data_IF_758700733390
#
_entry.id   IF_758700733390
#
_cell.length_a   1.000
_cell.length_b   1.000
_cell.length_c   1.000
_cell.angle_alpha   90.00
_cell.angle_beta   90.00
_cell.angle_gamma   90.00
#
_symmetry.space_group_name_H-M   'P 1'
#
loop_
_entity.id
_entity.type
_entity.pdbx_description
1 polymer ?
#
# COMPACT_ATOMS: atom_id res chain seq x y z
N UNK A 1 -25.12 -7.66 7.04
CA UNK A 1 -24.17 -6.69 6.91
C UNK A 1 -24.61 -5.28 6.85
N UNK A 2 -24.48 -4.11 7.57
CA UNK A 2 -24.23 -2.89 7.26
C UNK A 2 -23.73 -2.44 6.39
N UNK A 3 -23.76 -2.00 5.21
CA UNK A 3 -22.49 -1.64 4.75
C UNK A 3 -22.23 0.07 4.67
N UNK A 4 -22.76 0.46 5.43
CA UNK A 4 -23.18 1.93 5.76
C UNK A 4 -22.02 2.44 6.31
N UNK A 5 -21.11 3.67 6.27
CA UNK A 5 -20.25 4.11 6.87
C UNK A 5 -20.95 4.80 8.46
N UNK A 6 -20.06 4.78 9.20
CA UNK A 6 -20.74 5.39 10.70
C UNK A 6 -20.59 6.67 10.44
N UNK A 7 -21.44 7.83 11.25
CA UNK A 7 -20.96 8.87 11.52
C UNK A 7 -19.83 9.55 11.44
N UNK A 8 -18.87 8.81 11.94
CA UNK A 8 -17.48 9.32 12.25
C UNK A 8 -16.88 9.13 11.26
N UNK A 9 -17.20 7.63 10.68
CA UNK A 9 -16.35 7.36 9.48
C UNK A 9 -16.84 8.35 8.18
N UNK A 10 -17.68 8.60 8.27
CA UNK A 10 -18.56 9.63 6.68
C UNK A 10 -18.01 11.14 7.42
N UNK A 11 -17.55 11.38 7.90
CA UNK A 11 -16.67 12.71 8.68
C UNK A 11 -15.20 12.56 8.16
N UNK A 12 -14.81 11.59 8.81
CA UNK A 12 -13.34 11.01 8.12
C UNK A 12 -13.52 10.99 6.53
N UNK A 13 -14.29 10.09 6.12
CA UNK A 13 -14.33 10.23 4.60
C UNK A 13 -14.27 12.07 4.08
N UNK A 14 -15.12 12.99 4.33
CA UNK A 14 -15.63 13.97 3.96
C UNK A 14 -13.90 14.68 4.22
N UNK A 15 -13.39 14.59 5.49
CA UNK A 15 -12.13 15.25 5.64
C UNK A 15 -10.87 14.97 4.85
N UNK A 16 -11.10 14.00 4.32
CA UNK A 16 -9.80 13.22 3.49
C UNK A 16 -10.02 13.69 1.69
N UNK A 17 -11.51 13.33 1.31
CA UNK A 17 -11.96 14.18 0.50
C UNK A 17 -11.50 15.23 -0.02
N UNK A 18 -11.69 16.27 1.56
CA UNK A 18 -11.20 17.52 1.09
C UNK A 18 -10.15 18.21 0.82
N UNK A 19 -9.15 17.34 1.98
CA UNK A 19 -7.90 17.64 1.67
C UNK A 19 -7.01 16.76 0.40
N UNK A 20 -7.87 15.75 0.09
CA UNK A 20 -7.51 15.31 -1.60
C UNK A 20 -7.46 16.49 -2.66
N UNK A 21 -8.97 17.02 -2.68
CA UNK A 21 -9.23 17.80 -3.80
C UNK A 21 -8.52 19.06 -3.31
N UNK A 22 -8.59 19.69 -2.09
CA UNK A 22 -8.02 21.08 -1.49
C UNK A 22 -6.39 21.15 -1.88
N UNK A 23 -5.75 20.05 -1.47
CA UNK A 23 -4.32 19.89 -1.01
C UNK A 23 -3.59 19.33 -1.74
N UNK A 24 -4.24 17.88 -2.73
CA UNK A 24 -2.96 16.98 -3.09
C UNK A 24 -3.26 17.13 -4.44
N UNK A 25 -4.53 17.56 -5.18
CA UNK A 25 -4.94 17.45 -6.97
C UNK A 25 -4.22 18.16 -7.46
N UNK A 26 -3.89 19.96 -6.62
CA UNK A 26 -3.58 20.85 -7.20
C UNK A 26 -1.70 20.72 -7.35
N UNK A 27 -1.27 20.15 -6.71
CA UNK A 27 -0.10 19.86 -6.89
C UNK A 27 0.83 18.81 -7.31
N UNK A 28 -0.43 17.49 -6.79
CA UNK A 28 0.92 16.10 -7.20
C UNK A 28 0.99 16.29 -8.80
N UNK A 29 0.19 16.56 -9.82
CA UNK A 29 1.20 16.88 -11.41
C UNK A 29 2.21 17.16 -11.62
N UNK A 30 2.82 18.15 -10.93
CA UNK A 30 4.42 18.82 -10.71
C UNK A 30 5.11 17.84 -9.91
N UNK A 31 4.40 17.16 -8.73
CA UNK A 31 5.44 16.15 -8.14
C UNK A 31 5.53 14.55 -9.02
N UNK A 32 4.72 14.50 -9.38
CA UNK A 32 4.79 13.47 -10.31
C UNK A 32 5.67 13.38 -11.63
N UNK A 33 5.61 14.29 -11.90
CA UNK A 33 6.18 14.64 -13.83
C UNK A 33 7.98 14.78 -13.49
N UNK A 34 7.79 15.36 -12.22
CA UNK A 34 9.43 15.44 -11.56
C UNK A 34 10.21 14.16 -10.97
N UNK A 35 9.28 13.44 -10.58
CA UNK A 35 9.28 12.08 -9.68
C UNK A 35 9.94 12.54 -8.63
N UNK A 36 9.48 13.02 -8.01
CA UNK A 36 9.54 13.81 -6.64
C UNK A 36 8.68 13.47 -5.61
N UNK A 37 9.34 12.88 -4.23
CA UNK A 37 8.89 12.77 -3.35
C UNK A 37 7.80 13.49 -2.55
N UNK A 38 6.33 13.76 -2.52
CA UNK A 38 5.80 14.89 -1.97
C UNK A 38 5.60 15.56 -0.45
N UNK A 39 6.77 15.44 -0.07
CA UNK A 39 6.86 15.66 1.11
C UNK A 39 6.04 17.08 2.05
N UNK A 40 6.00 17.59 1.61
CA UNK A 40 5.06 18.77 2.04
C UNK A 40 3.32 18.31 2.21
N UNK A 41 2.86 17.12 1.14
CA UNK A 41 1.69 16.58 1.41
C UNK A 41 1.96 15.52 2.28
N UNK A 42 2.86 14.93 2.65
CA UNK A 42 2.97 13.58 3.45
C UNK A 42 3.40 13.86 5.02
N UNK A 43 3.25 15.47 5.25
CA UNK A 43 3.34 15.97 5.98
C UNK A 43 2.16 16.40 6.97
N UNK A 44 1.77 16.99 5.91
CA UNK A 44 0.41 17.16 6.14
C UNK A 44 -0.61 16.25 6.75
N UNK A 45 -0.67 14.89 5.65
CA UNK A 45 -1.30 13.30 6.45
C UNK A 45 -0.86 13.30 7.43
N UNK A 46 0.30 13.63 8.31
CA UNK A 46 0.95 13.27 9.38
C UNK A 46 -0.14 13.68 10.43
N UNK A 47 0.16 15.56 10.05
CA UNK A 47 -0.81 16.60 11.51
C UNK A 47 -2.32 16.37 10.73
N UNK A 48 -2.83 15.23 10.16
CA UNK A 48 -4.18 14.86 10.18
C UNK A 48 -4.48 13.84 11.35
N UNK A 49 -3.54 12.96 11.25
CA UNK A 49 -3.43 11.85 12.12
C UNK A 49 -3.66 10.56 11.08
N UNK A 50 -3.21 10.73 9.48
CA UNK A 50 -3.80 9.56 9.05
C UNK A 50 -3.15 8.45 9.02
N UNK A 51 -1.43 8.69 9.09
CA UNK A 51 -0.66 7.72 9.66
C UNK A 51 -1.10 6.71 10.44
N UNK A 52 -1.67 7.51 12.01
CA UNK A 52 -2.28 6.17 13.11
C UNK A 52 -3.47 6.06 13.32
N UNK A 53 -4.17 6.30 12.37
CA UNK A 53 -5.17 5.82 12.09
C UNK A 53 -5.91 4.38 12.75
N UNK A 54 -5.65 3.23 12.25
CA UNK A 54 -5.58 1.80 12.77
C UNK A 54 -4.83 1.79 14.44
N UNK A 55 -4.41 2.74 14.58
CA UNK A 55 -3.33 2.18 16.49
C UNK A 55 -3.94 2.87 17.26
N UNK A 56 -3.76 2.43 18.34
CA UNK A 56 -4.25 2.81 19.89
C UNK A 56 -3.61 4.25 19.72
N UNK A 57 -4.44 4.98 20.74
CA UNK A 57 -3.77 6.24 21.27
C UNK A 57 -2.84 6.17 22.19
N UNK A 58 -2.40 4.98 23.02
CA UNK A 58 -1.64 5.03 23.64
C UNK A 58 -0.17 4.82 23.14
N UNK A 59 -0.01 4.42 21.72
CA UNK A 59 1.23 4.78 20.84
C UNK A 59 0.75 5.82 19.70
N UNK A 60 0.38 7.18 20.19
CA UNK A 60 0.00 8.29 19.45
C UNK A 60 -1.04 7.82 18.37
N UNK A 61 -1.94 6.71 17.73
CA UNK A 61 -2.40 6.33 17.11
C UNK A 61 -4.11 7.51 17.20
N UNK A 62 -5.05 7.06 16.78
CA UNK A 62 -5.94 7.82 16.05
C UNK A 62 -7.31 6.49 17.05
N UNK A 63 -7.09 5.58 17.45
CA UNK A 63 -7.96 4.40 18.00
C UNK A 63 -8.76 4.05 17.21
N UNK A 64 -8.77 4.44 16.08
CA UNK A 64 -9.24 3.41 15.04
C UNK A 64 -9.39 2.10 13.95
N UNK A 65 -9.53 1.66 13.28
CA UNK A 65 -9.58 0.60 12.47
C UNK A 65 -8.74 0.05 10.97
N UNK A 66 -9.25 -0.74 10.45
CA UNK A 66 -8.47 -1.18 9.25
C UNK A 66 -10.26 -0.55 8.24
N UNK A 67 -11.26 -0.24 8.57
CA UNK A 67 -12.06 0.56 7.98
C UNK A 67 -11.86 2.34 8.23
N UNK A 68 -11.59 2.87 8.53
CA UNK A 68 -10.97 3.99 8.70
C UNK A 68 -9.66 3.83 8.21
N UNK A 69 -8.38 3.53 7.77
CA UNK A 69 -7.68 3.52 7.02
C UNK A 69 -8.34 3.09 5.78
N UNK A 70 -8.96 2.09 4.97
CA UNK A 70 -9.61 1.64 3.79
C UNK A 70 -10.42 2.88 3.26
N UNK A 71 -11.33 3.91 4.11
CA UNK A 71 -11.80 4.92 3.88
C UNK A 71 -10.95 6.33 3.38
N UNK A 72 -10.17 6.19 4.60
CA UNK A 72 -9.10 7.49 3.80
C UNK A 72 -8.34 6.92 2.79
N UNK A 73 -7.60 5.60 2.29
CA UNK A 73 -7.00 5.25 0.86
C UNK A 73 -7.77 5.46 -0.35
N UNK A 74 -8.93 4.84 0.17
CA UNK A 74 -10.25 5.52 -0.90
C UNK A 74 -10.53 6.98 -1.67
N UNK A 75 -10.27 7.39 -0.56
CA UNK A 75 -10.33 9.14 -0.78
C UNK A 75 -9.03 9.60 -1.52
N UNK A 76 -8.26 9.38 -0.96
CA UNK A 76 -6.99 9.78 -1.63
C UNK A 76 -6.29 9.22 -2.64
N UNK A 77 -6.51 7.72 -3.38
CA UNK A 77 -6.77 7.41 -4.65
C UNK A 77 -7.31 7.74 -5.36
N UNK A 78 -9.30 8.29 -5.33
CA UNK A 78 -9.47 9.34 -6.14
C UNK A 78 -8.78 10.19 -6.82
N UNK A 79 -8.27 11.04 -5.94
CA UNK A 79 -7.20 11.74 -6.78
C UNK A 79 -5.86 11.60 -7.16
N UNK A 80 -4.77 10.83 -6.27
CA UNK A 80 -3.58 10.17 -6.74
C UNK A 80 -3.11 9.24 -5.66
N UNK A 81 -2.99 7.81 -6.50
CA UNK A 81 -2.72 6.62 -5.73
C UNK A 81 -1.07 6.69 -5.12
N UNK A 82 -0.02 8.13 -5.96
CA UNK A 82 1.40 7.72 -5.24
C UNK A 82 0.66 8.02 -4.09
N UNK A 83 0.28 8.77 -4.04
CA UNK A 83 0.14 9.60 -2.12
C UNK A 83 -0.71 8.27 -1.57
N UNK A 84 -1.37 7.76 -1.99
CA UNK A 84 -2.64 6.93 -1.19
C UNK A 84 -1.90 5.75 -1.03
N UNK A 85 -0.26 5.04 -1.87
CA UNK A 85 0.54 3.95 -1.51
C UNK A 85 1.52 4.18 -0.32
N UNK A 86 1.81 5.75 -0.61
CA UNK A 86 2.77 6.20 0.14
C UNK A 86 1.99 5.93 2.14
N UNK A 87 1.11 6.29 2.09
CA UNK A 87 -0.27 6.34 3.05
C UNK A 87 -0.18 4.37 3.70
N UNK A 88 -0.48 3.57 2.69
CA UNK A 88 -0.80 2.45 3.12
C UNK A 88 0.35 1.81 3.45
N UNK A 89 1.88 2.16 3.15
CA UNK A 89 2.58 1.59 2.85
C UNK A 89 3.45 1.57 4.15
N UNK A 90 3.16 3.16 4.58
CA UNK A 90 3.67 4.08 5.64
C UNK A 90 3.15 2.96 7.00
N UNK A 91 1.96 2.55 6.92
CA UNK A 91 0.66 2.39 7.98
C UNK A 91 0.73 0.83 8.13
N UNK A 92 0.51 0.06 6.71
CA UNK A 92 -0.16 -1.71 6.89
C UNK A 92 1.54 -2.26 6.48
N UNK A 93 2.14 -1.82 5.97
CA UNK A 93 3.74 -2.62 5.91
C UNK A 93 4.92 -1.93 7.04
N UNK A 94 4.51 -0.52 7.41
CA UNK A 94 5.65 0.02 7.79
C UNK A 94 5.74 -0.34 9.77
N UNK A 95 4.41 0.40 9.72
CA UNK A 95 4.07 0.13 11.65
C UNK A 95 3.17 -0.86 11.91
N UNK A 96 2.55 -1.36 11.30
CA UNK A 96 1.76 -2.59 11.58
C UNK A 96 2.57 -3.82 12.42
N UNK A 97 4.09 -4.31 11.84
CA UNK A 97 4.28 -5.62 12.36
C UNK A 97 4.73 -5.26 13.43
N UNK A 98 5.56 -3.69 13.58
CA UNK A 98 6.07 -3.53 15.01
C UNK A 98 4.55 -3.36 15.84
N UNK A 99 3.58 -2.92 15.65
CA UNK A 99 2.27 -3.32 16.35
C UNK A 99 2.04 -4.63 16.50
N UNK A 100 2.07 -5.47 16.00
CA UNK A 100 1.65 -6.50 16.04
C UNK A 100 2.45 -7.81 16.45
N UNK A 101 3.75 -7.15 16.57
CA UNK A 101 4.77 -8.35 16.84
C UNK A 101 5.88 -7.98 17.45
N UNK A 102 5.83 -6.59 17.72
CA UNK A 102 7.14 -5.98 18.60
C UNK A 102 6.82 -5.69 20.16
N UNK A 103 7.41 -5.94 20.61
CA UNK A 103 7.75 -5.83 22.38
C UNK A 103 6.93 -4.52 22.86
N UNK A 104 6.92 -3.98 24.03
CA UNK A 104 6.44 -2.66 24.23
C UNK A 104 7.48 -1.72 24.35
N UNK A 105 8.93 -2.10 24.67
CA UNK A 105 9.50 -1.48 24.31
C UNK A 105 10.16 -0.72 22.65
N UNK A 106 10.13 -2.21 21.60
CA UNK A 106 9.60 -1.70 20.25
C UNK A 106 8.69 -0.72 20.04
N UNK A 107 7.68 -1.10 20.37
CA UNK A 107 6.70 -0.25 20.41
C UNK A 107 5.97 1.47 20.50
N UNK A 108 6.81 1.27 21.92
CA UNK A 108 7.35 3.03 22.77
C UNK A 108 8.23 3.61 21.49
N UNK A 109 9.11 2.59 21.17
CA UNK A 109 10.37 3.26 20.41
C UNK A 109 9.94 3.95 19.32
N UNK A 110 9.01 3.22 18.11
CA UNK A 110 8.69 3.78 16.67
C UNK A 110 7.56 4.14 16.74
N UNK A 111 6.23 3.15 17.25
CA UNK A 111 4.97 3.80 16.95
C UNK A 111 4.52 4.63 16.99
N UNK A 112 5.14 5.89 17.84
CA UNK A 112 4.76 7.49 17.77
C UNK A 112 4.87 8.16 17.08
N UNK A 113 6.17 7.90 16.49
CA UNK A 113 7.10 8.41 15.46
C UNK A 113 6.37 8.16 14.01
N UNK A 114 6.01 6.75 14.14
CA UNK A 114 5.15 6.58 12.72
C UNK A 114 4.26 6.90 12.55
N UNK A 115 3.56 6.71 13.62
CA UNK A 115 1.79 6.86 13.97
C UNK A 115 1.43 8.73 13.62
N UNK A 116 2.34 9.53 13.89
CA UNK A 116 2.55 11.01 13.38
C UNK A 116 3.20 11.18 12.37
N UNK A 117 3.79 10.08 11.25
CA UNK A 117 4.12 10.80 10.09
C UNK A 117 5.40 11.50 9.93
N UNK A 118 5.96 11.44 11.41
CA UNK A 118 7.28 12.25 11.92
C UNK A 118 8.84 11.19 11.26
N UNK A 119 8.41 9.83 11.26
CA UNK A 119 9.33 8.89 10.01
C UNK A 119 8.09 7.83 9.20
N UNK A 120 8.67 7.83 8.26
CA UNK A 120 8.37 6.57 7.60
C UNK A 120 8.85 4.92 8.08
N UNK A 121 8.04 4.05 7.76
CA UNK A 121 8.29 2.49 8.24
C UNK A 121 8.38 2.20 6.95
N UNK A 122 9.55 0.74 6.26
CA UNK A 122 9.23 0.20 5.15
C UNK A 122 9.42 -1.30 5.38
N UNK A 123 9.14 -2.29 4.44
CA UNK A 123 8.81 -3.47 4.28
C UNK A 123 9.62 -4.12 3.27
N UNK A 124 11.15 -4.72 3.70
CA UNK A 124 12.01 -5.35 3.16
C UNK A 124 11.89 -7.35 3.31
N UNK A 125 10.70 -7.65 2.11
CA UNK A 125 10.34 -8.89 1.82
C UNK A 125 11.20 -9.35 0.25
N UNK A 126 11.03 -8.65 -0.49
CA UNK A 126 11.12 -9.12 -1.57
C UNK A 126 12.53 -8.88 -2.13
N UNK A 127 12.95 -9.91 -2.74
CA UNK A 127 14.55 -9.93 -3.15
C UNK A 127 14.58 -9.98 -4.89
N UNK A 128 15.56 -9.61 -5.82
CA UNK A 128 15.35 -9.83 -6.80
C UNK A 128 15.58 -10.78 -7.35
N UNK A 129 15.53 -11.92 -6.94
CA UNK A 129 15.75 -13.71 -7.34
C UNK A 129 14.17 -13.81 -6.03
N UNK A 130 12.88 -13.60 -5.69
CA UNK A 130 12.08 -14.38 -4.95
C UNK A 130 10.97 -12.94 -4.92
N UNK A 131 9.89 -12.87 -5.66
CA UNK A 131 8.59 -12.09 -5.20
C UNK A 131 7.67 -12.70 -5.06
N UNK A 132 6.78 -13.51 -5.92
CA UNK A 132 5.35 -14.39 -5.41
C UNK A 132 6.19 -15.31 -4.83
N UNK A 133 7.27 -16.14 -4.77
CA UNK A 133 8.06 -16.85 -3.78
C UNK A 133 8.44 -16.18 -3.12
N UNK A 134 8.18 -15.84 -2.11
CA UNK A 134 9.05 -14.81 -1.05
C UNK A 134 9.25 -15.73 -0.03
N UNK A 135 9.28 -16.85 0.21
CA UNK A 135 9.94 -18.23 0.93
C UNK A 135 11.38 -18.62 0.53
N UNK A 136 11.74 -17.87 -0.39
CA UNK A 136 13.18 -18.48 -0.96
C UNK A 136 14.06 -17.28 -0.58
N UNK A 137 13.46 -16.23 0.63
CA UNK A 137 14.41 -15.24 1.06
C UNK A 137 15.83 -16.10 1.42
N UNK A 138 17.13 -15.22 0.72
CA UNK A 138 18.65 -15.55 0.65
C UNK A 138 19.34 -14.23 1.55
N UNK A 139 18.29 -13.10 1.92
CA UNK A 139 19.21 -12.47 2.96
C UNK A 139 19.84 -12.92 4.05
N UNK A 140 20.39 -13.08 5.12
CA UNK A 140 20.86 -14.06 6.05
C UNK A 140 20.86 -12.93 7.16
N UNK A 141 20.92 -13.54 8.51
CA UNK A 141 21.37 -12.33 9.78
C UNK A 141 21.72 -14.10 10.66
N UNK A 142 23.35 -13.74 11.05
CA UNK A 142 23.86 -14.13 12.10
C UNK A 142 24.20 -13.91 13.21
N UNK A 143 23.18 -14.28 14.37
CA UNK A 143 23.71 -13.62 15.77
C UNK A 143 25.60 -14.24 16.09
N UNK A 144 25.97 -12.40 16.66
CA UNK A 144 26.97 -12.63 16.68
C UNK A 144 27.17 -12.86 18.61
N UNK A 145 27.59 -13.49 19.20
CA UNK A 145 27.58 -13.88 19.98
C UNK A 145 28.73 -13.44 21.00
N UNK A 146 29.47 -12.83 20.27
CA UNK A 146 30.76 -11.71 21.69
C UNK A 146 29.78 -10.36 21.70
N UNK A 147 28.98 -10.10 20.57
CA UNK A 147 28.99 -8.33 20.49
C UNK A 147 27.24 -8.42 20.97
N UNK A 148 26.31 -9.85 20.94
CA UNK A 148 24.94 -9.89 21.06
C UNK A 148 24.27 -9.13 19.84
N UNK A 149 24.98 -8.83 18.80
CA UNK A 149 23.84 -8.47 17.38
C UNK A 149 23.97 -9.36 16.36
N UNK A 150 22.78 -9.03 15.54
CA UNK A 150 22.45 -9.49 14.41
C UNK A 150 23.56 -8.88 13.05
N UNK A 151 24.19 -9.63 12.43
CA UNK A 151 24.89 -9.33 10.98
C UNK A 151 24.20 -10.06 10.13
N UNK A 152 23.27 -8.72 9.38
CA UNK A 152 22.71 -8.70 8.31
C UNK A 152 23.63 -8.48 6.59
N UNK A 153 23.42 -9.87 6.05
CA UNK A 153 23.97 -9.79 4.54
C UNK A 153 22.57 -9.87 3.36
N UNK A 154 22.77 -9.45 2.51
CA UNK A 154 21.73 -9.64 1.47
C UNK A 154 20.88 -8.29 1.04
N UNK A 155 19.97 -8.48 -0.08
CA UNK A 155 19.54 -7.24 -1.10
C UNK A 155 18.12 -6.98 -0.64
N UNK A 156 16.96 -6.75 -0.74
CA UNK A 156 15.84 -6.58 -0.79
C UNK A 156 15.75 -5.30 -2.10
N UNK A 157 14.29 -5.37 -2.97
CA UNK A 157 14.33 -4.89 -3.88
C UNK A 157 12.85 -4.40 -4.49
N UNK A 158 12.53 -3.23 -4.97
CA UNK A 158 11.12 -2.55 -4.74
C UNK A 158 10.45 -2.01 -3.88
N UNK A 159 11.31 -1.78 -3.06
CA UNK A 159 10.77 -1.24 -1.01
C UNK A 159 10.56 -0.04 -0.83
N UNK A 160 8.62 0.25 -1.20
CA UNK A 160 8.36 1.56 -0.60
C UNK A 160 8.96 2.09 0.61
N UNK A 161 8.61 3.46 0.58
CA UNK A 161 9.32 4.47 1.36
C UNK A 161 10.85 4.26 2.08
N UNK A 162 11.64 3.80 1.72
CA UNK A 162 12.77 2.84 2.10
C UNK A 162 13.32 3.96 1.53
N UNK A 163 13.79 5.04 1.03
CA UNK A 163 14.79 6.45 0.73
C UNK A 163 14.63 7.39 0.93
N UNK A 164 13.67 7.63 1.68
CA UNK A 164 12.88 9.34 1.97
C UNK A 164 13.75 9.97 2.96
N UNK A 165 13.98 10.82 3.17
CA UNK A 165 14.51 12.08 3.97
C UNK A 165 13.98 11.47 5.36
N UNK A 166 12.95 11.18 5.26
CA UNK A 166 11.77 10.69 6.41
C UNK A 166 11.69 9.40 6.85
N UNK A 167 12.82 8.43 6.03
CA UNK A 167 12.68 6.93 6.63
C UNK A 167 13.43 6.88 7.79
N UNK A 168 12.31 6.31 8.86
CA UNK A 168 13.42 5.85 10.33
C UNK A 168 13.59 4.60 10.10
N UNK A 169 13.12 3.75 9.43
CA UNK A 169 13.74 2.52 9.52
C UNK A 169 13.38 1.28 8.71
N UNK A 170 13.57 -0.07 8.42
CA UNK A 170 13.06 -0.76 7.57
C UNK A 170 12.73 -2.80 8.42
N UNK A 171 11.83 -3.05 8.56
CA UNK A 171 11.67 -4.27 8.69
C UNK A 171 12.35 -5.47 7.65
N UNK A 172 13.18 -6.25 7.86
CA UNK A 172 13.46 -7.31 7.09
C UNK A 172 13.62 -8.41 7.50
N UNK A 173 12.92 -9.27 6.23
CA UNK A 173 12.90 -11.50 6.60
C UNK A 173 14.60 -11.05 6.41
N UNK A 174 14.86 -12.53 7.07
CA UNK A 174 16.39 -12.51 6.90
C UNK A 174 16.69 -13.90 7.53
N UNK A 175 17.03 -15.22 6.20
CA UNK A 175 17.31 -16.75 7.25
C UNK A 175 18.19 -16.71 8.17
N UNK A 176 17.79 -16.66 9.88
CA UNK A 176 18.73 -16.81 10.77
C UNK A 176 19.15 -18.31 10.70
N UNK A 177 18.42 -19.58 10.54
CA UNK A 177 18.79 -20.62 10.77
C UNK A 177 18.11 -22.09 9.78
N UNK A 178 18.19 -22.74 9.85
CA UNK A 178 17.99 -24.21 9.41
C UNK A 178 16.68 -24.63 10.36
N UNK A 179 15.75 -24.67 9.49
CA UNK A 179 14.61 -25.59 10.44
C UNK A 179 15.00 -27.54 10.70
N UNK A 180 14.36 -28.09 11.23
CA UNK A 180 14.73 -29.33 11.38
C UNK A 180 14.68 -30.69 9.64
N UNK A 181 13.73 -29.70 9.38
CA UNK A 181 13.31 -30.61 8.33
C UNK A 181 14.66 -30.20 6.89
N UNK A 182 15.09 -28.86 7.06
CA UNK A 182 16.50 -28.56 6.55
C UNK A 182 15.82 -27.16 5.71
N UNK A 183 14.42 -26.76 5.84
CA UNK A 183 13.91 -25.68 5.54
C UNK A 183 14.97 -24.05 5.70
N UNK A 184 14.46 -23.25 5.22
CA UNK A 184 15.19 -21.53 5.91
C UNK A 184 14.12 -21.23 7.23
N UNK A 185 15.13 -21.23 8.23
CA UNK A 185 14.36 -20.40 9.49
C UNK A 185 14.54 -18.77 8.76
N UNK A 186 13.77 -18.36 8.82
CA UNK A 186 13.49 -17.02 8.27
C UNK A 186 12.93 -16.30 9.53
N UNK A 187 13.46 -14.83 9.97
CA UNK A 187 13.34 -14.31 11.04
C UNK A 187 13.26 -12.43 9.93
N UNK A 188 12.26 -11.92 11.37
CA UNK A 188 11.87 -10.42 11.23
C UNK A 188 13.27 -9.69 11.97
N UNK A 189 14.05 -8.77 11.28
CA UNK A 189 14.51 -8.00 12.08
C UNK A 189 14.28 -6.51 11.67
N UNK A 190 14.10 -5.67 12.75
CA UNK A 190 14.50 -4.15 12.72
C UNK A 190 15.39 -3.08 12.43
N UNK A 191 16.32 -2.80 10.92
CA UNK A 191 17.17 -2.02 10.78
C UNK A 191 16.72 -0.78 10.65
N UNK A 192 17.52 -0.16 11.76
CA UNK A 192 17.33 1.55 11.47
C UNK A 192 18.05 2.20 10.43
N UNK A 193 17.55 3.32 9.66
CA UNK A 193 17.76 3.90 8.88
C UNK A 193 18.94 4.55 9.34
N UNK A 194 20.38 4.57 8.19
CA UNK A 194 21.64 5.19 8.62
C UNK A 194 22.62 4.01 9.88
N UNK A 195 22.23 2.69 9.84
CA UNK A 195 22.86 1.61 10.31
C UNK A 195 24.15 2.01 9.10
N UNK A 196 25.26 1.25 10.06
CA UNK A 196 26.54 1.52 8.75
C UNK A 196 26.29 -0.48 8.28
N UNK A 197 26.76 -0.15 7.07
CA UNK A 197 26.66 -0.97 6.03
C UNK A 197 25.10 -0.81 5.48
N UNK A 198 24.00 0.09 5.62
CA UNK A 198 23.11 -0.53 5.52
C UNK A 198 22.61 1.12 4.45
N UNK A 199 22.84 0.04 2.91
CA UNK A 199 22.78 1.16 1.96
C UNK A 199 21.61 1.67 1.30
N UNK A 200 21.17 2.09 0.76
CA UNK A 200 19.69 2.89 -0.30
C UNK A 200 20.03 3.21 -1.68
N UNK A 201 19.69 2.44 -2.62
CA UNK A 201 20.22 2.75 -3.63
C UNK A 201 19.37 4.39 -4.44
N UNK A 202 19.62 4.35 -5.48
CA UNK A 202 18.58 6.17 -6.27
C UNK A 202 17.19 5.29 -6.27
N UNK A 203 16.42 5.96 -6.85
CA UNK A 203 14.82 5.40 -6.82
C UNK A 203 14.65 4.42 -7.98
N UNK A 204 13.82 3.96 -8.34
CA UNK A 204 13.54 3.54 -9.75
C UNK A 204 12.97 4.36 -10.36
N UNK A 205 13.26 4.20 -11.77
CA UNK A 205 12.21 4.78 -13.12
C UNK A 205 11.25 3.82 -13.17
N UNK A 206 9.89 3.97 -12.53
CA UNK A 206 9.13 2.84 -12.51
C UNK A 206 8.04 3.84 -14.15
N UNK A 207 6.89 3.02 -14.27
CA UNK A 207 5.44 3.36 -15.15
C UNK A 207 4.81 4.37 -14.68
N UNK A 208 4.69 4.42 -13.34
CA UNK A 208 3.61 4.66 -12.36
C UNK A 208 3.95 4.86 -11.07
N UNK A 209 3.27 5.47 -9.88
CA UNK A 209 3.32 5.90 -8.85
C UNK A 209 4.49 6.45 -8.82
N UNK A 210 4.86 7.70 -9.72
CA UNK A 210 6.33 8.65 -9.71
C UNK A 210 6.33 9.42 -8.53
N UNK A 211 5.09 9.86 -7.82
CA UNK A 211 5.19 11.04 -6.60
C UNK A 211 5.68 9.65 -5.29
N UNK A 212 5.82 7.94 -5.69
CA UNK A 212 6.15 7.31 -4.48
C UNK A 212 7.58 7.02 -4.65
N UNK A 213 8.22 7.24 -3.69
CA UNK A 213 9.56 6.47 -3.39
C UNK A 213 9.50 4.57 -3.12
N UNK A 214 10.33 4.29 -4.21
CA UNK A 214 10.80 3.04 -4.36
C UNK A 214 12.59 2.86 -4.68
N UNK A 215 13.00 1.73 -4.06
CA UNK A 215 13.91 1.22 -3.51
C UNK A 215 14.53 -0.01 -3.47
N UNK A 216 16.08 0.16 -3.92
CA UNK A 216 16.24 -1.54 -3.93
C UNK A 216 17.58 -0.98 -2.96
N UNK A 217 17.37 -2.03 -1.48
CA UNK A 217 18.05 -1.79 -0.36
C UNK A 217 19.71 -2.74 -0.29
N UNK A 218 20.40 -2.35 0.28
CA UNK A 218 22.00 -3.53 0.08
C UNK A 218 22.07 -3.74 1.40
N UNK A 219 22.42 -5.05 2.47
CA UNK A 219 22.66 -5.19 3.70
C UNK A 219 24.47 -5.71 3.33
N UNK A 220 25.66 -4.80 4.29
CA UNK A 220 27.02 -5.58 4.04
C UNK A 220 27.76 -5.29 5.47
N UNK A 221 27.68 -6.41 6.41
CA UNK A 221 28.08 -6.64 7.38
C UNK A 221 26.67 -5.90 8.35
N UNK A 222 25.76 -5.51 7.93
CA UNK A 222 24.79 -4.85 8.43
C UNK A 222 24.75 -5.35 10.13
N UNK A 223 24.88 -4.52 11.13
CA UNK A 223 25.25 -4.51 12.32
C UNK A 223 23.84 -3.94 13.24
N UNK A 224 22.88 -5.03 14.00
CA UNK A 224 22.12 -4.38 14.73
C UNK A 224 21.83 -5.28 16.07
N UNK A 225 21.61 -4.48 17.47
CA UNK A 225 21.15 -5.00 18.50
C UNK A 225 20.58 -6.49 18.57
N UNK A 226 20.43 -7.57 19.25
CA UNK A 226 19.73 -9.03 19.14
C UNK A 226 18.31 -8.45 19.76
N UNK A 227 17.80 -7.25 20.53
CA UNK A 227 17.03 -6.77 20.80
C UNK A 227 16.23 -6.20 19.53
N UNK A 228 16.62 -5.93 18.15
CA UNK A 228 16.15 -5.65 16.94
C UNK A 228 15.67 -6.76 16.41
N UNK A 229 15.34 -8.08 16.79
CA UNK A 229 14.67 -9.06 16.42
C UNK A 229 13.12 -8.70 16.64
N UNK A 230 12.22 -8.81 15.57
CA UNK A 230 10.59 -8.58 15.61
C UNK A 230 9.96 -9.97 16.07
N UNK A 231 9.23 -10.19 17.40
CA UNK A 231 8.42 -11.06 17.61
C UNK A 231 10.05 -12.44 17.60
N UNK A 232 9.18 -13.56 17.29
CA UNK A 232 9.83 -14.81 17.24
C UNK A 232 10.98 -15.57 16.75
N UNK A 233 11.78 -15.74 16.64
CA UNK A 233 13.10 -15.86 15.53
C UNK A 233 12.45 -17.29 14.90
N UNK A 234 12.60 -17.07 13.75
CA UNK A 234 12.14 -18.24 12.70
C UNK A 234 10.73 -18.08 12.43
N UNK A 235 9.74 -17.11 13.15
CA UNK A 235 8.71 -16.63 12.50
C UNK A 235 8.36 -15.82 11.52
N UNK A 236 9.22 -15.21 10.75
CA UNK A 236 9.38 -13.52 10.51
C UNK A 236 8.54 -13.84 9.24
N UNK A 237 8.64 -14.94 8.39
CA UNK A 237 7.90 -15.26 6.74
C UNK A 237 6.19 -15.07 7.73
N UNK A 238 6.14 -15.94 8.29
CA UNK A 238 4.58 -16.13 8.87
C UNK A 238 3.97 -14.72 9.46
N UNK A 239 5.06 -13.41 10.06
CA UNK A 239 4.50 -12.57 10.42
C UNK A 239 3.92 -11.88 9.18
N UNK A 240 4.91 -11.67 8.09
CA UNK A 240 4.83 -11.27 6.69
C UNK A 240 4.03 -11.33 6.07
N UNK A 241 3.41 -12.90 6.31
CA UNK A 241 2.66 -12.85 5.58
C UNK A 241 1.06 -12.53 6.15
N UNK A 242 1.08 -12.35 7.21
CA UNK A 242 -0.08 -12.21 8.35
C UNK A 242 -0.54 -10.52 7.69
N UNK A 243 0.79 -9.58 8.28
CA UNK A 243 0.59 -8.63 7.12
C UNK A 243 0.10 -8.13 6.19
N UNK A 244 0.38 -8.91 4.68
CA UNK A 244 -0.07 -9.01 3.61
C UNK A 244 -1.45 -9.47 3.51
N UNK A 245 -1.89 -10.50 4.50
CA UNK A 245 -3.16 -10.53 4.50
C UNK A 245 -3.99 -9.44 4.76
N UNK A 246 -3.85 -8.78 5.38
CA UNK A 246 -4.54 -7.51 5.93
C UNK A 246 -4.21 -6.23 4.85
N UNK A 247 -2.74 -6.03 4.19
CA UNK A 247 -2.43 -5.34 2.90
C UNK A 247 -3.36 -5.56 2.27
N UNK A 248 -4.20 -7.01 1.91
CA UNK A 248 -4.56 -6.81 0.63
C UNK A 248 -5.88 -5.93 0.73
N UNK A 249 -6.62 -5.89 1.89
CA UNK A 249 -7.93 -5.05 2.36
C UNK A 249 -7.34 -3.66 1.71
N UNK A 250 -6.58 -2.92 2.23
CA UNK A 250 -5.25 -1.65 1.99
C UNK A 250 -5.62 -1.49 0.41
N UNK A 251 -4.81 -2.21 -0.20
CA UNK A 251 -4.97 -2.07 -1.56
C UNK A 251 -5.95 -2.31 -2.54
N UNK A 252 -6.96 -3.23 -1.97
CA UNK A 252 -8.40 -2.78 -2.71
C UNK A 252 -9.24 -1.46 -2.26
N UNK A 253 -9.10 -0.84 -1.08
CA UNK A 253 -9.51 0.07 -1.09
C UNK A 253 -9.07 1.14 -1.66
N UNK A 254 -7.34 1.21 -1.85
CA UNK A 254 -6.48 2.32 -2.84
C UNK A 254 -7.03 1.85 -4.49
N UNK A 255 -7.17 0.87 -4.80
CA UNK A 255 -7.74 0.66 -5.83
C UNK A 255 -8.95 0.94 -6.32
N UNK A 256 -9.99 0.78 -5.57
CA UNK A 256 -11.72 1.38 -5.64
C UNK A 256 -11.44 2.51 -5.98
N UNK A 257 -10.34 3.20 -4.67
CA UNK A 257 -10.31 5.28 -5.08
C UNK A 257 -10.11 5.37 -6.44
N UNK A 258 -8.82 4.89 -6.98
CA UNK A 258 -8.22 4.82 -8.17
C UNK A 258 -9.48 5.07 -9.59
N UNK A 259 -10.35 3.84 -9.17
CA UNK A 259 -10.91 3.42 -9.95
C UNK A 259 -12.55 4.60 -10.14
N UNK A 260 -12.68 4.99 -8.75
CA UNK A 260 -13.49 5.38 -9.16
C UNK A 260 -13.53 7.18 -9.01
N UNK A 261 -12.07 7.65 -9.26
CA UNK A 261 -11.35 8.63 -9.81
C UNK A 261 -11.82 9.22 -11.20
N UNK A 262 -11.62 7.25 -11.86
CA UNK A 262 -11.55 7.74 -13.38
C UNK A 262 -13.14 7.70 -13.45
N UNK A 263 -13.73 7.23 -12.98
CA UNK A 263 -15.66 7.65 -13.16
C UNK A 263 -15.38 9.27 -13.04
N UNK A 264 -14.92 9.83 -12.10
CA UNK A 264 -15.43 11.16 -11.73
C UNK A 264 -14.38 12.32 -12.95
N UNK A 265 -13.37 11.77 -12.69
CA UNK A 265 -12.82 12.49 -14.14
C UNK A 265 -13.71 12.39 -15.92
N UNK A 266 -13.92 11.04 -15.66
CA UNK A 266 -14.91 10.69 -17.11
C UNK A 266 -16.42 11.64 -17.60
N UNK A 267 -16.62 11.88 -15.93
CA UNK A 267 -17.89 11.97 -16.05
C UNK A 267 -17.99 14.00 -16.11
N UNK A 268 -17.25 14.41 -15.74
CA UNK A 268 -16.56 15.90 -15.81
C UNK A 268 -15.96 15.97 -17.34
N UNK A 269 -15.36 14.90 -17.83
CA UNK A 269 -14.95 15.59 -19.93
C UNK A 269 -16.18 15.34 -20.40
N UNK A 270 -16.78 14.64 -20.02
CA UNK A 270 -18.01 13.76 -20.67
C UNK A 270 -19.52 15.47 -20.68
N UNK A 271 -19.15 15.41 -19.58
CA UNK A 271 -20.21 16.90 -19.69
C UNK A 271 -19.34 18.31 -20.40
N UNK A 272 -18.22 18.22 -20.18
CA UNK A 272 -17.86 19.78 -20.40
C UNK A 272 -17.62 19.54 -22.02
N UNK A 273 -17.02 18.31 -22.70
CA UNK A 273 -16.42 18.05 -23.93
C UNK A 273 -17.74 18.32 -24.95
N UNK A 274 -17.34 19.09 -26.18
CA UNK A 274 -18.29 18.80 -26.76
C UNK A 274 -17.82 18.38 -28.24
N UNK A 275 -18.97 17.32 -29.38
CA UNK A 275 -17.82 16.72 -30.27
C UNK A 275 -19.74 16.99 -31.14
N UNK A 276 -19.93 17.22 -32.39
CA UNK A 276 -20.99 16.82 -33.15
C UNK A 276 -21.76 17.76 -32.92
N UNK A 277 -22.16 18.94 -31.99
CA UNK A 277 -22.19 20.06 -31.17
C UNK A 277 -23.23 20.13 -30.38
N UNK A 278 -22.56 18.81 -29.37
CA UNK A 278 -23.48 18.55 -28.23
C UNK A 278 -22.35 18.04 -27.00
N UNK A 279 -22.55 17.63 -26.09
CA UNK A 279 -21.76 17.39 -24.85
C UNK A 279 -21.74 15.51 -25.73
N UNK A 280 -20.19 15.67 -25.44
CA UNK A 280 -19.82 13.84 -25.81
C UNK A 280 -21.14 12.79 -24.17
N UNK A 281 -21.27 13.23 -23.40
CA UNK A 281 -21.94 12.26 -22.30
C UNK A 281 -23.84 12.64 -23.07
N UNK A 282 -23.84 13.13 -24.24
CA UNK A 282 -25.22 12.86 -24.73
C UNK A 282 -25.23 11.36 -25.66
N UNK A 283 -23.49 11.13 -26.15
CA UNK A 283 -23.63 9.73 -26.58
C UNK A 283 -24.10 8.56 -25.87
N UNK A 284 -25.11 7.69 -26.20
CA UNK A 284 -25.13 6.44 -25.71
C UNK A 284 -23.99 5.70 -25.55
N UNK A 285 -23.04 5.08 -26.63
CA UNK A 285 -22.22 4.62 -25.93
C UNK A 285 -20.98 5.05 -25.14
N UNK A 286 -21.36 6.64 -24.93
CA UNK A 286 -20.07 6.82 -23.47
C UNK A 286 -20.88 6.79 -22.16
N UNK A 287 -22.49 6.98 -22.11
CA UNK A 287 -23.15 6.68 -21.05
C UNK A 287 -23.31 5.59 -20.50
N UNK A 288 -22.91 4.46 -21.51
CA UNK A 288 -22.59 2.71 -20.98
C UNK A 288 -21.45 2.46 -20.65
N UNK A 289 -20.69 2.99 -21.22
CA UNK A 289 -18.99 2.60 -20.30
C UNK A 289 -18.61 3.73 -19.13
N UNK A 290 -19.42 5.16 -18.85
CA UNK A 290 -19.21 5.11 -17.26
C UNK A 290 -20.14 4.71 -16.25
N UNK A 291 -21.26 4.30 -16.88
CA UNK A 291 -22.35 3.21 -16.06
C UNK A 291 -21.70 2.15 -15.50
N UNK A 292 -21.20 1.50 -16.63
CA UNK A 292 -20.09 -0.07 -16.17
C UNK A 292 -19.24 0.39 -15.67
N UNK A 293 -18.15 1.52 -15.40
CA UNK A 293 -17.19 2.09 -14.61
C UNK A 293 -17.78 2.31 -12.99
N UNK A 294 -18.94 2.95 -13.10
CA UNK A 294 -19.48 3.25 -12.08
C UNK A 294 -19.91 2.05 -10.95
N UNK A 295 -20.82 0.93 -12.11
CA UNK A 295 -20.91 -0.04 -11.64
C UNK A 295 -19.63 -1.14 -10.79
N UNK A 296 -18.59 -1.19 -11.49
CA UNK A 296 -17.34 -1.86 -11.29
C UNK A 296 -16.73 -1.25 -9.87
N UNK A 297 -16.73 0.20 -9.72
CA UNK A 297 -16.19 1.01 -8.80
C UNK A 297 -17.20 0.32 -7.31
N UNK A 298 -18.30 0.52 -7.48
CA UNK A 298 -19.12 0.14 -6.56
C UNK A 298 -19.48 -1.42 -5.58
N UNK A 299 -19.23 -2.10 -6.49
CA UNK A 299 -18.86 -3.65 -6.16
C UNK A 299 -17.50 -3.45 -5.83
N UNK A 300 -16.71 -3.00 -6.12
CA UNK A 300 -15.15 -2.97 -5.24
C UNK A 300 -15.07 -2.63 -3.93
N UNK A 301 -16.42 -1.62 -3.78
CA UNK A 301 -16.30 -0.86 -2.74
C UNK A 301 -17.12 -1.71 -1.93
N UNK A 302 -18.11 -2.61 -2.01
CA UNK A 302 -18.93 -3.31 -1.14
C UNK A 302 -17.80 -4.52 -1.04
N UNK A 303 -17.06 -4.34 -1.49
CA UNK A 303 -15.93 -5.99 -1.54
C UNK A 303 -15.00 -5.63 -0.81
N UNK A 304 -14.19 -5.25 -0.71
CA UNK A 304 -13.44 -4.59 0.32
C UNK A 304 -13.59 -3.60 2.08
N UNK A 305 -15.25 -3.39 1.65
CA UNK A 305 -15.72 -3.25 3.12
C UNK A 305 -15.91 -4.37 3.99
N UNK A 306 -17.00 -5.53 3.13
CA UNK A 306 -16.94 -6.76 3.62
C UNK A 306 -15.40 -7.33 3.88
N UNK A 307 -14.34 -7.29 3.60
CA UNK A 307 -12.79 -8.10 4.13
C UNK A 307 -12.72 -7.22 5.18
N UNK A 308 -12.79 -5.76 5.37
CA UNK A 308 -12.62 -5.07 6.57
C UNK A 308 -13.05 -5.11 7.72
N UNK A 309 -14.38 -5.56 6.90
CA UNK A 309 -15.30 -5.50 8.50
C UNK A 309 -15.35 -6.66 9.10
N UNK A 310 -15.05 -8.27 8.41
CA UNK A 310 -15.09 -8.99 8.97
C UNK A 310 -12.96 -9.34 9.71
N UNK A 311 -12.37 -8.69 9.52
CA UNK A 311 -11.19 -8.34 10.23
C UNK A 311 -11.29 -7.78 10.97
N UNK A 312 -12.10 -6.78 11.12
CA UNK A 312 -12.52 -5.94 12.68
C UNK A 312 -13.11 -6.51 13.79
N UNK A 313 -13.86 -7.76 13.30
CA UNK A 313 -15.08 -8.00 13.78
C UNK A 313 -14.65 -9.70 13.97
N UNK A 314 -13.14 -9.78 14.14
CA UNK A 314 -12.42 -11.11 14.42
C UNK A 314 -13.18 -12.15 13.63
N UNK A 315 -13.37 -12.45 12.08
CA UNK A 315 -14.06 -13.36 11.34
C UNK A 315 -12.94 -13.36 11.01
N UNK A 316 -13.23 -15.12 9.84
CA UNK A 316 -12.26 -15.04 9.01
C UNK A 316 -12.14 -14.27 7.81
N UNK A 317 -11.29 -13.32 7.12
CA UNK A 317 -11.31 -12.88 6.03
C UNK A 317 -10.79 -13.13 4.92
N UNK A 318 -9.28 -13.62 4.92
CA UNK A 318 -8.41 -14.10 4.28
C UNK A 318 -8.80 -14.24 2.60
N UNK A 319 -9.53 -14.83 2.66
CA UNK A 319 -10.54 -15.05 1.38
C UNK A 319 -11.23 -13.90 0.61
N UNK A 320 -11.93 -13.15 1.62
CA UNK A 320 -12.74 -12.17 0.82
C UNK A 320 -11.59 -11.09 0.88
N UNK A 321 -10.49 -10.83 1.53
CA UNK A 321 -9.90 -9.79 0.96
C UNK A 321 -8.87 -10.23 -0.19
N UNK A 322 -8.49 -11.53 -0.65
CA UNK A 322 -8.25 -12.11 -1.72
C UNK A 322 -8.70 -11.85 -3.03
N UNK A 323 -10.19 -11.83 -2.84
CA UNK A 323 -11.04 -11.65 -4.04
C UNK A 323 -11.40 -10.34 -3.81
N UNK A 324 -11.52 -9.31 -2.81
CA UNK A 324 -11.36 -7.54 -2.74
C UNK A 324 -10.34 -7.28 -3.67
N UNK A 325 -9.21 -7.49 -3.47
CA UNK A 325 -7.69 -6.88 -4.04
C UNK A 325 -8.12 -7.53 -5.42
N UNK A 326 -8.28 -8.82 -5.74
CA UNK A 326 -8.30 -9.41 -7.48
C UNK A 326 -9.47 -8.44 -8.13
N UNK A 327 -10.40 -8.34 -7.42
CA UNK A 327 -11.69 -7.93 -8.49
C UNK A 327 -11.23 -5.94 -8.27
N UNK A 328 -10.36 -5.40 -7.24
CA UNK A 328 -10.59 -4.09 -7.59
C UNK A 328 -9.43 -3.83 -8.40
N UNK A 329 -8.26 -4.95 -7.99
CA UNK A 329 -6.95 -3.78 -8.91
C UNK A 329 -7.65 -4.64 -10.24
N UNK A 330 -8.32 -5.34 -11.28
CA UNK A 330 -8.84 -5.49 -12.27
C UNK A 330 -9.56 -4.77 -13.06
N UNK A 331 -10.93 -4.29 -12.41
CA UNK A 331 -11.65 -3.00 -12.22
C UNK A 331 -10.83 -1.50 -12.35
N UNK A 332 -9.58 -1.17 -11.54
CA UNK A 332 -9.12 -0.02 -11.76
C UNK A 332 -8.28 -0.28 -12.81
N UNK A 333 -7.42 -0.94 -13.45
CA UNK A 333 -7.04 -1.34 -14.70
C UNK A 333 -7.67 -0.42 -15.80
N UNK A 334 -9.60 -1.78 -15.80
CA UNK A 334 -10.07 -1.09 -17.25
C UNK A 334 -11.25 -0.28 -17.01
N UNK A 335 -11.22 0.56 -15.85
CA UNK A 335 -11.50 1.81 -15.62
C UNK A 335 -10.57 2.99 -15.68
N UNK A 336 -9.28 2.46 -15.42
CA UNK A 336 -7.96 3.82 -16.12
C UNK A 336 -8.23 3.63 -17.52
N UNK A 337 -8.22 2.24 -18.21
CA UNK A 337 -8.21 2.56 -19.39
C UNK A 337 -9.49 3.04 -20.37
N UNK A 338 -10.48 2.54 -19.85
CA UNK A 338 -11.73 3.62 -20.21
C UNK A 338 -11.73 4.62 -20.48
N UNK A 339 -11.47 5.49 -18.75
CA UNK A 339 -11.18 7.01 -18.91
C UNK A 339 -9.92 7.56 -20.18
N UNK A 340 -9.34 6.84 -20.00
CA UNK A 340 -7.98 7.90 -21.12
C UNK A 340 -9.05 7.25 -22.40
N UNK A 341 -9.84 6.51 -22.83
CA UNK A 341 -10.60 6.39 -24.17
C UNK A 341 -11.72 7.49 -24.37
N UNK A 342 -11.92 7.61 -23.21
CA UNK A 342 -13.64 8.72 -22.73
C UNK A 342 -13.04 10.12 -23.16
N UNK A 343 -11.56 10.34 -22.75
CA UNK A 343 -10.71 11.23 -22.66
C UNK A 343 -10.27 12.01 -24.56
N UNK A 344 -10.27 10.79 -25.26
CA UNK A 344 -9.64 10.63 -26.55
C UNK A 344 -8.08 10.92 -26.15
N UNK A 345 -7.55 11.81 -27.23
CA UNK A 345 -5.77 12.86 -27.07
C UNK A 345 -5.79 13.05 -26.31
N UNK A 346 -6.49 13.90 -25.65
CA UNK A 346 -6.15 14.71 -24.33
C UNK A 346 -6.00 13.38 -22.88
N UNK A 347 -7.14 12.40 -23.16
CA UNK A 347 -6.41 11.29 -22.11
C UNK A 347 -4.99 10.76 -22.47
N UNK A 348 -4.35 11.00 -23.46
CA UNK A 348 -2.62 10.76 -23.38
C UNK A 348 -1.48 11.74 -23.42
N UNK A 349 -2.25 12.97 -23.01
CA UNK A 349 -1.37 14.09 -22.52
C UNK A 349 -1.36 14.36 -20.74
N UNK A 350 -0.30 14.15 -20.12
CA UNK A 350 0.12 14.39 -18.60
C UNK A 350 -0.79 15.50 -17.96
N UNK A 351 -1.13 16.47 -18.30
CA UNK A 351 -1.97 17.59 -17.57
C UNK A 351 -3.03 17.07 -17.51
N UNK A 352 -4.15 15.83 -17.90
CA UNK A 352 -5.00 15.34 -17.55
C UNK A 352 -4.72 14.40 -16.49
N UNK A 353 -5.15 14.13 -15.38
CA UNK A 353 -5.09 13.14 -14.12
C UNK A 353 -5.35 11.49 -14.83
N UNK A 354 -6.21 11.42 -15.97
CA UNK A 354 -6.66 9.75 -16.06
C UNK A 354 -5.27 8.92 -17.06
N UNK A 355 -4.58 9.95 -17.18
CA UNK A 355 -3.02 9.38 -18.04
C UNK A 355 -2.26 9.08 -16.52
N UNK A 356 -2.15 9.84 -15.08
CA UNK A 356 -1.39 9.21 -14.85
C UNK A 356 -1.84 7.70 -13.94
N UNK A 357 -3.62 8.24 -13.60
CA UNK A 357 -4.28 7.62 -12.96
C UNK A 357 -3.90 5.75 -14.37
N UNK A 358 -3.88 5.93 -15.72
CA UNK A 358 -3.64 4.68 -16.46
C UNK A 358 -2.23 3.88 -16.11
N UNK A 359 -1.45 4.77 -16.17
CA UNK A 359 -0.03 4.44 -15.69
C UNK A 359 0.43 3.80 -13.96
N UNK A 360 -0.35 4.04 -13.32
CA UNK A 360 -0.90 3.89 -11.67
C UNK A 360 -1.18 2.43 -11.35
N UNK A 361 -2.09 2.35 -12.31
CA UNK A 361 -3.19 1.02 -12.18
C UNK A 361 -2.62 -0.16 -12.70
N UNK A 362 -1.72 -0.41 -12.94
CA UNK A 362 -0.91 -1.67 -13.37
C UNK A 362 -0.16 -2.18 -12.36
N UNK A 363 0.21 -1.45 -11.42
CA UNK A 363 1.22 -1.73 -10.16
C UNK A 363 0.10 -2.66 -9.28
N UNK A 364 -1.12 -2.36 -9.39
CA UNK A 364 -2.04 -2.44 -8.33
C UNK A 364 -2.17 -4.63 -8.66
N UNK A 365 -2.45 -4.66 -9.95
CA UNK A 365 -2.57 -6.29 -10.29
C UNK A 365 -0.78 -6.85 -10.01
N UNK A 366 0.11 -6.15 -9.42
CA UNK A 366 1.55 -6.76 -9.17
C UNK A 366 1.64 -6.88 -7.82
N UNK A 367 1.73 -5.57 -7.42
CA UNK A 367 1.67 -5.45 -6.01
C UNK A 367 1.38 -5.79 -4.63
N UNK A 368 1.75 -6.38 -3.21
CA UNK A 368 1.42 -7.31 -2.85
C UNK A 368 0.99 -8.34 -2.82
N UNK A 369 1.06 -9.25 -3.39
CA UNK A 369 1.14 -10.75 -3.85
C UNK A 369 0.07 -10.40 -5.48
N UNK A 370 0.88 -10.88 -6.65
CA UNK A 370 0.10 -10.61 -8.03
C UNK A 370 -1.12 -11.52 -8.20
N UNK A 371 -2.08 -10.74 -9.67
CA UNK A 371 -3.48 -11.49 -9.87
C UNK A 371 -3.43 -12.84 -9.67
N UNK A 372 -2.30 -13.81 -9.74
CA UNK A 372 -2.11 -14.79 -9.95
C UNK A 372 -2.59 -15.56 -8.04
N UNK A 373 -1.28 -14.83 -7.53
CA UNK A 373 -1.40 -15.21 -6.32
C UNK A 373 -3.06 -15.49 -5.67
N UNK A 374 -3.44 -14.12 -5.87
CA UNK A 374 -5.06 -13.98 -5.20
C UNK A 374 -5.71 -15.04 -5.70
N UNK A 375 -5.53 -15.70 -6.52
CA UNK A 375 -6.46 -16.87 -7.32
C UNK A 375 -5.59 -18.17 -6.80
N UNK A 376 -4.58 -18.21 -6.74
CA UNK A 376 -3.78 -19.56 -5.82
C UNK A 376 -4.36 -19.46 -4.38
N UNK A 377 -4.75 -18.00 -3.45
CA UNK A 377 -5.05 -18.18 -2.21
C UNK A 377 -6.35 -18.53 -2.20
N UNK A 378 -7.43 -17.94 -3.41
CA UNK A 378 -8.72 -18.24 -3.35
C UNK A 378 -9.05 -19.61 -3.31
N UNK A 379 -8.18 -20.14 -4.48
CA UNK A 379 -8.26 -21.82 -4.78
C UNK A 379 -8.41 -22.36 -3.58
N UNK A 380 -6.95 -21.98 -2.48
CA UNK A 380 -6.90 -22.94 -1.59
C UNK A 380 -7.96 -22.47 -0.76
N UNK A 381 -8.64 -21.32 -0.65
CA UNK A 381 -9.41 -21.47 1.05
C UNK A 381 -10.86 -22.13 0.19
N UNK A 382 -10.78 -22.37 -1.26
CA UNK A 382 -12.04 -23.30 -1.53
C UNK A 382 -11.60 -24.75 -1.42
N UNK A 383 -10.77 -25.22 -0.77
CA UNK A 383 -10.45 -26.36 -0.68
C UNK A 383 -9.99 -27.13 -1.90
N UNK A 384 -9.09 -26.43 -2.92
CA UNK A 384 -9.17 -26.85 -4.07
C UNK A 384 -7.28 -26.69 -4.33
N UNK A 385 -6.78 -26.30 -3.58
CA UNK A 385 -5.12 -26.49 -3.08
C UNK A 385 -4.29 -27.92 -3.20
N UNK A 386 -3.69 -28.79 -3.64
CA UNK A 386 -2.94 -29.62 -3.49
C UNK A 386 -1.59 -29.53 -2.50
#
# INVERSE_FOLDING_TARGET
MDHRLTPELEELRRTVEEFAHEVVAPKIGDYYERHEFPYEIVREMGRMGLFGLPFPEEYGGMGGDYLALGVALEELARVDSSVAITLEAGVSLGAMPIHLFGTEEQKRAWLPRLCSGEILGAFGLTEPDGGSDAGATRTTARLDPETDEWVINGTKCFITNSGTDITGLVTVTAVTGRKPDGGPRISAIIVPSGTPGFSVAPPYSKVGWNASDTRELSFDDVRVPAANLLGEEGRGYAQFLRILDEGRIAIAALATGLAQGCVDESLKYAKERHAFGRPIGANQAIQFKIADMEMKAHTARLAWRDAASRLVTGEPFKKEAALAKLYSSTIAVDNARDATQIHGGYGFMNEYPVARMWRDSKILEIGEGTSEVQRMLIARELGLAG
#
